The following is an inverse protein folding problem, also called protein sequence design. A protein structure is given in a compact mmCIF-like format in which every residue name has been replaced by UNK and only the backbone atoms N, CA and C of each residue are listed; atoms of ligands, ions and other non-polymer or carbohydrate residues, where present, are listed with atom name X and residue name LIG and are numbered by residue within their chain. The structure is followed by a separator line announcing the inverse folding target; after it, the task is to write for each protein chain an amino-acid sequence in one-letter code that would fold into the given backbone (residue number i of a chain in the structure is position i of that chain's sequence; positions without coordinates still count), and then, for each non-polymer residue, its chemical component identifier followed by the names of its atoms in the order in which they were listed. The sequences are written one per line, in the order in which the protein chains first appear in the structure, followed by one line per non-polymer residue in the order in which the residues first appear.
data_IF_876406133990
#
_entry.id   IF_876406133990
#
_cell.length_a   1.000
_cell.length_b   1.000
_cell.length_c   1.000
_cell.angle_alpha   90.00
_cell.angle_beta   90.00
_cell.angle_gamma   90.00
#
_symmetry.space_group_name_H-M   'P 1'
#
loop_
_entity.id
_entity.type
_entity.pdbx_description
1 polymer ?
#
# COMPACT_ATOMS: atom_id res chain seq x y z
N UNK A 1 -26.82 -2.91 3.49
CA UNK A 1 -25.24 -1.68 3.68
C UNK A 1 -24.89 -1.12 2.44
N UNK A 2 -24.44 -0.08 2.19
CA UNK A 2 -23.51 0.04 1.37
C UNK A 2 -21.79 -0.14 1.37
N UNK A 3 -21.38 -0.95 0.75
CA UNK A 3 -20.01 -0.82 0.78
C UNK A 3 -19.50 0.30 0.73
N UNK A 4 -17.92 0.07 1.29
CA UNK A 4 -17.29 1.24 1.87
C UNK A 4 -16.48 1.65 -0.06
N UNK A 5 -16.86 2.83 -0.56
CA UNK A 5 -16.29 3.48 -0.98
C UNK A 5 -14.62 3.63 -1.84
N UNK A 6 -14.02 2.86 -3.00
CA UNK A 6 -12.57 3.39 -3.66
C UNK A 6 -11.76 4.10 -2.11
N UNK A 7 -12.61 5.30 -2.06
CA UNK A 7 -11.86 6.50 -1.62
C UNK A 7 -11.66 6.00 -0.09
N UNK A 8 -12.99 5.96 0.47
CA UNK A 8 -12.89 5.21 1.83
C UNK A 8 -11.93 3.95 2.30
N UNK A 9 -11.47 3.22 1.01
CA UNK A 9 -10.30 2.25 1.27
C UNK A 9 -9.62 2.39 1.00
N UNK A 10 -9.14 3.22 0.68
CA UNK A 10 -7.50 4.12 0.21
C UNK A 10 -7.41 4.99 1.94
N UNK A 11 -8.59 5.20 2.28
CA UNK A 11 -8.38 6.20 3.47
C UNK A 11 -7.73 4.99 4.45
N UNK A 12 -8.66 4.02 4.53
CA UNK A 12 -8.80 3.13 5.73
C UNK A 12 -6.88 2.38 5.52
N UNK A 13 -6.64 2.27 4.48
CA UNK A 13 -5.37 1.51 3.86
C UNK A 13 -4.53 2.26 4.45
N UNK A 14 -4.66 3.34 3.96
CA UNK A 14 -2.88 4.50 4.38
C UNK A 14 -3.12 4.76 5.72
N UNK A 15 -3.86 4.93 6.45
CA UNK A 15 -4.61 4.75 7.98
C UNK A 15 -3.46 3.64 8.75
N UNK A 16 -4.20 2.61 8.20
CA UNK A 16 -3.55 1.41 8.53
C UNK A 16 -1.75 1.57 8.51
N UNK A 17 -1.50 1.49 7.52
CA UNK A 17 -0.44 1.84 7.36
C UNK A 17 0.41 2.56 8.38
N UNK A 18 -0.13 3.97 8.49
CA UNK A 18 0.79 4.63 8.90
C UNK A 18 0.69 4.16 10.36
N UNK A 19 -0.42 3.53 11.03
CA UNK A 19 -0.27 3.30 12.63
C UNK A 19 0.25 1.79 12.17
N UNK A 20 0.95 1.47 11.59
CA UNK A 20 2.06 -0.08 11.65
C UNK A 20 1.18 -1.14 11.62
N UNK A 21 -0.45 -0.62 11.94
CA UNK A 21 -1.51 -2.33 11.81
C UNK A 21 -1.52 -3.09 10.64
N UNK A 22 -0.71 -4.02 10.56
CA UNK A 22 -0.10 -5.14 9.78
C UNK A 22 -1.76 -5.77 9.66
N UNK A 23 -2.06 -6.05 10.67
CA UNK A 23 -3.29 -7.04 10.72
C UNK A 23 -4.80 -6.18 9.55
N UNK A 24 -4.90 -4.85 9.92
CA UNK A 24 -5.61 -4.03 9.30
C UNK A 24 -5.06 -3.50 8.18
N UNK A 25 -4.23 -3.32 7.50
CA UNK A 25 -3.66 -3.47 6.33
C UNK A 25 -4.34 -4.66 5.33
N UNK A 26 -3.93 -5.77 6.09
CA UNK A 26 -4.75 -7.06 5.33
C UNK A 26 -5.88 -7.39 5.37
N UNK A 27 -6.74 -6.55 6.20
CA UNK A 27 -8.06 -6.63 6.30
C UNK A 27 -8.92 -5.90 5.29
N UNK A 28 -8.38 -5.19 4.20
CA UNK A 28 -8.97 -4.12 3.61
C UNK A 28 -8.18 -5.24 1.89
N UNK A 29 -7.84 -6.42 1.65
CA UNK A 29 -7.46 -7.00 0.94
C UNK A 29 -8.95 -7.93 0.74
N UNK A 30 -9.15 -8.28 -0.28
CA UNK A 30 -10.09 -9.77 -0.77
C UNK A 30 -9.41 -10.76 -0.67
N UNK A 31 -9.47 -11.90 -0.37
CA UNK A 31 -9.14 -12.91 -0.05
C UNK A 31 -8.57 -13.38 -1.10
N UNK A 32 -9.05 -13.68 -2.64
CA UNK A 32 -8.05 -13.68 -3.86
C UNK A 32 -7.08 -12.87 -4.30
N UNK A 33 -7.14 -11.55 -3.25
CA UNK A 33 -6.67 -9.78 -4.13
C UNK A 33 -5.39 -10.68 -4.70
N UNK A 34 -4.77 -10.16 -5.76
CA UNK A 34 -3.58 -10.18 -6.34
C UNK A 34 -2.75 -8.71 -6.13
N UNK A 35 -1.44 -8.38 -5.74
CA UNK A 35 -0.46 -7.15 -5.52
C UNK A 35 0.78 -7.70 -6.32
N UNK A 36 0.87 -6.85 -7.53
CA UNK A 36 1.63 -6.88 -8.53
C UNK A 36 2.43 -6.09 -7.92
N UNK A 37 4.49 -6.35 -7.77
CA UNK A 37 5.07 -5.87 -7.43
C UNK A 37 6.41 -5.97 -8.62
N UNK A 38 7.66 -5.30 -8.36
CA UNK A 38 8.61 -5.61 -9.32
C UNK A 38 9.43 -6.85 -9.94
N UNK A 39 8.65 -7.83 -8.48
CA UNK A 39 9.32 -8.65 -8.46
C UNK A 39 8.67 -9.87 -8.40
N UNK A 40 6.91 -9.49 -9.27
CA UNK A 40 6.27 -10.25 -9.21
C UNK A 40 5.10 -10.48 -8.75
N UNK A 41 3.86 -11.40 -8.80
CA UNK A 41 2.67 -10.75 -8.27
C UNK A 41 2.53 -11.89 -6.56
N UNK A 42 2.21 -11.22 -5.57
CA UNK A 42 1.22 -11.91 -4.74
C UNK A 42 0.31 -11.95 -4.56
N UNK A 43 -0.45 -13.47 -3.83
CA UNK A 43 -1.95 -13.42 -4.46
C UNK A 43 -2.27 -14.34 -2.96
N UNK A 44 -3.54 -13.22 -2.66
CA UNK A 44 -3.80 -13.55 -1.35
C UNK A 44 -3.34 -12.87 0.32
N UNK A 45 -4.05 -12.51 0.46
CA UNK A 45 -3.68 -11.69 2.27
C UNK A 45 -2.21 -12.78 2.96
N UNK A 46 -1.76 -13.73 3.01
CA UNK A 46 -1.23 -14.78 3.05
C UNK A 46 0.17 -14.74 2.58
N UNK A 47 0.01 -14.55 1.14
CA UNK A 47 1.24 -14.38 0.48
C UNK A 47 1.21 -12.54 0.49
N UNK A 48 0.82 -11.86 0.36
CA UNK A 48 0.49 -10.30 0.52
C UNK A 48 1.95 -9.83 2.11
N UNK A 49 1.24 -10.84 3.30
CA UNK A 49 1.74 -10.40 4.75
C UNK A 49 2.98 -10.07 4.44
N UNK A 50 4.03 -11.02 4.31
CA UNK A 50 5.42 -10.70 4.68
C UNK A 50 6.09 -9.33 3.96
N UNK A 51 5.09 -8.80 2.88
CA UNK A 51 5.65 -7.39 1.85
C UNK A 51 5.17 -6.63 3.40
N UNK A 52 4.40 -6.04 3.99
CA UNK A 52 4.28 -5.39 4.90
C UNK A 52 4.58 -5.56 6.16
N UNK A 53 4.71 -6.93 6.55
CA UNK A 53 5.76 -6.99 7.65
C UNK A 53 6.88 -6.40 6.97
N UNK A 54 7.70 -6.40 6.40
CA UNK A 54 9.06 -5.85 6.21
C UNK A 54 8.89 -4.26 6.15
N UNK A 55 7.65 -3.73 5.20
CA UNK A 55 7.72 -2.05 4.98
C UNK A 55 7.49 -1.36 6.62
N UNK A 56 6.48 -2.43 7.18
CA UNK A 56 6.25 -1.38 8.81
C UNK A 56 7.25 -1.67 9.50
N UNK A 57 7.80 -2.48 9.77
CA UNK A 57 8.98 -3.11 10.22
C UNK A 57 10.51 -1.85 9.55
N UNK A 58 10.58 -1.31 8.26
CA UNK A 58 11.31 -0.64 8.27
C UNK A 58 10.97 1.23 8.31
N UNK A 59 9.74 1.14 8.15
CA UNK A 59 8.89 2.64 8.39
C UNK A 59 9.34 2.92 9.93
N UNK A 60 8.89 1.72 10.88
CA UNK A 60 8.64 2.13 12.17
C UNK A 60 10.37 2.46 12.64
N UNK A 61 11.32 2.69 12.04
CA UNK A 61 12.83 2.92 12.66
C UNK A 61 12.51 4.74 12.27
N UNK A 62 13.07 5.17 13.30
CA UNK A 62 13.54 6.57 13.71
C UNK A 62 13.54 7.17 12.34
N UNK A 63 13.05 8.73 11.95
CA UNK A 63 13.17 9.16 11.02
C UNK A 63 12.41 9.11 9.90
N UNK A 64 11.73 8.14 9.82
CA UNK A 64 11.01 7.82 8.28
C UNK A 64 9.77 8.70 8.41
N UNK A 65 9.60 9.18 6.71
CA UNK A 65 9.09 10.43 6.39
C UNK A 65 7.96 9.39 4.94
N UNK A 66 6.56 9.50 4.96
CA UNK A 66 5.87 9.06 4.48
C UNK A 66 5.00 10.23 3.35
N UNK A 67 4.73 10.62 1.89
CA UNK A 67 4.44 12.21 1.65
C UNK A 67 3.46 11.29 0.46
N UNK A 68 2.34 11.54 -0.02
CA UNK A 68 1.44 11.17 -1.04
C UNK A 68 1.37 12.76 -2.05
N UNK A 69 2.17 12.21 -2.70
CA UNK A 69 2.40 13.77 -4.03
C UNK A 69 0.95 13.88 -4.60
N UNK A 70 0.37 12.70 -5.05
CA UNK A 70 -0.79 12.98 -6.03
C UNK A 70 -1.73 11.62 -5.58
N UNK A 71 -2.90 11.73 -5.38
CA UNK A 71 -4.38 10.99 -5.26
C UNK A 71 -5.35 11.39 -6.53
N UNK A 72 -5.18 10.23 -6.85
CA UNK A 72 -6.73 10.22 -8.21
C UNK A 72 -7.64 9.15 -8.07
N UNK A 73 -8.90 9.17 -7.90
CA UNK A 73 -9.88 8.16 -7.79
C UNK A 73 -11.10 8.46 -9.34
N UNK A 74 -10.66 6.88 -9.86
CA UNK A 74 -12.04 6.92 -10.74
C UNK A 74 -13.20 6.05 -10.55
N UNK A 75 -13.95 6.06 -10.57
CA UNK A 75 -14.73 4.40 -9.86
C UNK A 75 -14.51 3.89 -9.27
N UNK A 76 -13.80 2.46 -9.41
CA UNK A 76 -13.03 1.35 -8.46
C UNK A 76 -11.87 1.61 -8.52
N UNK A 77 -11.67 2.73 -9.46
CA UNK A 77 -9.84 2.82 -9.41
C UNK A 77 -9.64 3.43 -8.35
N UNK A 78 -8.41 3.54 -7.82
CA UNK A 78 -7.87 4.39 -7.16
C UNK A 78 -6.00 4.27 -7.12
N UNK A 79 -5.60 5.91 -7.32
CA UNK A 79 -3.83 5.76 -7.72
C UNK A 79 -3.71 7.19 -6.59
N UNK A 80 -2.37 6.46 -6.55
CA UNK A 80 -1.39 7.49 -5.50
C UNK A 80 0.05 8.00 -6.06
N UNK A 81 0.39 8.85 -5.90
CA UNK A 81 2.23 8.79 -6.52
C UNK A 81 2.47 9.46 -4.95
N UNK A 82 3.41 8.45 -4.85
CA UNK A 82 4.07 8.73 -2.97
C UNK A 82 5.94 9.24 -2.95
N UNK A 83 6.27 9.62 -2.18
CA UNK A 83 7.80 9.58 -1.62
C UNK A 83 7.62 9.05 -0.42
N UNK A 84 8.73 8.96 -0.06
CA UNK A 84 9.09 8.41 1.22
C UNK A 84 10.52 8.58 1.66
N UNK A 85 10.95 8.86 3.09
CA UNK A 85 12.85 8.22 3.27
C UNK A 85 12.65 7.61 4.77
N UNK A 86 13.35 6.45 4.55
CA UNK A 86 13.42 5.79 6.32
C UNK A 86 14.72 5.68 6.40
N UNK A 87 14.92 5.47 7.30
CA UNK A 87 16.46 4.87 8.20
C UNK A 87 17.37 4.16 7.04
N UNK A 88 16.81 3.41 5.98
CA UNK A 88 17.36 2.18 5.44
C UNK A 88 17.52 2.99 3.93
N UNK A 89 16.16 3.63 3.33
CA UNK A 89 16.23 3.94 1.73
C UNK A 89 15.62 4.86 1.65
N UNK A 90 15.89 5.79 0.21
CA UNK A 90 14.95 6.86 -0.05
C UNK A 90 13.58 6.14 -1.16
N UNK A 91 12.80 6.64 -1.06
CA UNK A 91 11.59 6.29 -2.00
C UNK A 91 11.95 7.68 -2.71
N UNK A 92 12.50 7.62 -4.00
CA UNK A 92 12.50 9.17 -5.03
C UNK A 92 11.05 9.16 -5.65
N UNK A 93 10.32 8.15 -5.63
CA UNK A 93 8.88 7.84 -6.47
C UNK A 93 8.54 6.76 -6.54
N UNK A 94 7.35 6.53 -6.53
CA UNK A 94 6.92 5.22 -6.07
C UNK A 94 5.22 5.38 -6.56
N UNK A 95 4.49 4.29 -7.19
CA UNK A 95 3.32 4.58 -7.49
C UNK A 95 2.11 3.55 -6.83
N UNK A 96 1.11 3.14 -6.56
CA UNK A 96 0.32 2.58 -5.72
C UNK A 96 -1.27 2.63 -7.30
N UNK A 97 -1.54 1.46 -7.85
CA UNK A 97 -2.81 1.83 -8.27
C UNK A 97 -3.41 0.50 -7.57
N UNK A 98 -4.64 1.13 -7.17
CA UNK A 98 -5.90 -0.07 -6.38
C UNK A 98 -6.74 -0.28 -7.48
N UNK A 99 -7.82 -1.28 -7.43
CA UNK A 99 -8.82 -1.52 -7.62
C UNK A 99 -9.64 -2.30 -6.56
N UNK A 100 -10.78 -1.77 -6.12
CA UNK A 100 -11.61 -2.19 -5.28
C UNK A 100 -13.08 -2.20 -5.70
N UNK A 101 -13.74 -3.49 -4.77
CA UNK A 101 -14.87 -3.77 -4.97
C UNK A 101 -15.51 -4.37 -3.77
N UNK A 102 -16.97 -4.12 -3.88
CA UNK A 102 -17.18 -4.58 -2.26
C UNK A 102 -16.49 -4.26 -1.04
N UNK A 103 -15.87 -2.49 -1.47
CA UNK A 103 -14.97 -2.48 -0.13
C UNK A 103 -13.93 -3.32 0.07
N UNK A 104 -13.31 -3.89 -0.70
CA UNK A 104 -12.14 -4.62 -0.58
C UNK A 104 -11.08 -3.99 -1.87
N UNK A 105 -9.67 -4.41 -1.43
CA UNK A 105 -8.64 -4.39 -2.49
C UNK A 105 -9.12 -5.58 -3.17
N UNK A 106 -8.98 -5.91 -4.54
CA UNK A 106 -8.90 -6.73 -5.21
C UNK A 106 -7.95 -6.85 -5.98
N UNK A 107 -7.28 -5.70 -6.91
CA UNK A 107 -5.80 -5.99 -7.07
C UNK A 107 -5.07 -4.53 -6.47
N UNK A 108 -3.80 -4.38 -6.70
CA UNK A 108 -2.95 -3.36 -6.69
C UNK A 108 -1.62 -3.60 -7.47
N UNK A 109 -1.25 -2.96 -8.04
CA UNK A 109 0.21 -2.72 -8.33
C UNK A 109 1.33 -2.08 -7.36
N UNK A 110 2.60 -2.45 -7.29
CA UNK A 110 3.05 -1.44 -6.75
C UNK A 110 4.84 -1.14 -7.38
N UNK A 111 5.14 -0.02 -7.57
CA UNK A 111 6.50 -0.06 -8.48
C UNK A 111 7.19 1.20 -7.40
N UNK A 112 8.30 1.43 -7.43
CA UNK A 112 9.22 2.49 -6.34
C UNK A 112 10.68 2.64 -7.80
N UNK A 113 11.57 3.71 -7.36
CA UNK A 113 12.66 4.14 -7.50
C UNK A 113 12.93 4.17 -6.03
N UNK A 114 13.98 3.09 -5.74
CA UNK A 114 14.13 2.99 -4.33
C UNK A 114 16.25 3.33 -4.50
N UNK A 115 16.26 3.95 -3.48
CA UNK A 115 18.12 4.19 -3.40
C UNK A 115 17.95 3.71 -2.10
N UNK A 116 18.87 3.00 -1.66
CA UNK A 116 19.40 2.68 -0.65
C UNK A 116 20.25 3.21 0.09
N UNK A 117 19.93 3.74 1.17
CA UNK A 117 20.84 3.93 2.43
C UNK A 117 22.45 3.62 2.34
N UNK A 118 23.37 4.40 2.97
CA UNK A 118 24.66 2.97 2.94
C UNK A 118 24.87 3.06 4.32
#
# INVERSE_FOLDING_TARGET
MTPLSTSDVLDRHLTSFAKRDVAGILADYSSDAVLFTPTGPLTGPAAIKPLFKALVSEFAKPGSSFTVQHRSIEGDHGYIVWTADTADNSYEFATDTFVVRNGKIIAQSFAAKIKPKC
#
